data_IF_372065819790
#
_entry.id   IF_372065819790
#
_cell.length_a   1.000
_cell.length_b   1.000
_cell.length_c   1.000
_cell.angle_alpha   90.00
_cell.angle_beta   90.00
_cell.angle_gamma   90.00
#
_symmetry.space_group_name_H-M   'P 1'
#
loop_
_entity.id
_entity.type
_entity.pdbx_description
1 polymer ?
#
# COMPACT_ATOMS: atom_id res chain seq x y z
N UNK A 1 -32.19 -40.29 -9.19
CA UNK A 1 -33.89 -39.64 -8.70
C UNK A 1 -33.07 -37.74 -8.11
N UNK A 2 -33.68 -36.86 -9.01
CA UNK A 2 -33.07 -35.75 -9.48
C UNK A 2 -33.55 -34.94 -8.49
N UNK A 3 -32.37 -34.05 -8.09
CA UNK A 3 -32.14 -32.67 -7.20
C UNK A 3 -32.93 -31.43 -8.29
N UNK A 4 -34.23 -31.52 -8.37
CA UNK A 4 -34.83 -30.21 -9.13
C UNK A 4 -34.63 -29.06 -7.94
N UNK A 5 -33.01 -28.59 -8.05
CA UNK A 5 -32.42 -27.04 -8.28
C UNK A 5 -33.19 -26.11 -8.38
N UNK A 6 -34.35 -25.66 -8.09
CA UNK A 6 -35.41 -24.74 -8.37
C UNK A 6 -34.40 -23.20 -8.66
N UNK A 7 -34.31 -22.73 -9.91
CA UNK A 7 -33.47 -21.51 -10.41
C UNK A 7 -33.94 -20.21 -9.73
N UNK A 8 -33.77 -19.81 -8.58
CA UNK A 8 -33.56 -18.43 -8.00
C UNK A 8 -34.58 -17.20 -8.92
N UNK A 9 -35.98 -16.59 -8.50
CA UNK A 9 -36.49 -15.30 -8.55
C UNK A 9 -36.13 -14.53 -9.96
N UNK A 10 -35.92 -15.26 -10.98
CA UNK A 10 -36.63 -13.92 -11.97
C UNK A 10 -37.54 -13.72 -12.22
N UNK A 11 -38.26 -13.06 -12.01
CA UNK A 11 -39.38 -11.76 -11.90
C UNK A 11 -40.33 -12.05 -13.45
N UNK A 12 -41.76 -12.19 -13.00
CA UNK A 12 -42.79 -12.40 -14.10
C UNK A 12 -42.37 -11.20 -14.53
N UNK A 13 -42.04 -10.83 -15.91
CA UNK A 13 -42.09 -9.12 -16.28
C UNK A 13 -43.17 -9.03 -16.68
N UNK A 14 -43.43 -7.40 -16.57
CA UNK A 14 -44.74 -7.31 -17.13
C UNK A 14 -45.13 -7.32 -18.72
N UNK A 15 -46.37 -7.68 -18.88
CA UNK A 15 -46.49 -8.13 -20.55
C UNK A 15 -46.17 -6.69 -21.39
N UNK A 16 -47.09 -5.54 -20.37
CA UNK A 16 -47.12 -4.33 -21.27
C UNK A 16 -45.77 -3.58 -21.74
N UNK A 17 -45.65 -3.37 -22.82
CA UNK A 17 -43.82 -2.70 -23.42
C UNK A 17 -43.83 -1.44 -23.00
N UNK A 18 -45.13 -0.62 -22.64
CA UNK A 18 -44.91 0.61 -22.13
C UNK A 18 -44.21 0.69 -20.48
N UNK A 19 -44.49 0.24 -19.84
CA UNK A 19 -44.22 -0.43 -18.69
C UNK A 19 -42.73 -0.87 -18.20
N UNK A 20 -42.31 -1.88 -19.54
CA UNK A 20 -41.24 -1.93 -20.03
C UNK A 20 -40.06 -1.63 -20.08
N UNK A 21 -40.45 -0.51 -20.82
CA UNK A 21 -39.36 0.51 -21.23
C UNK A 21 -39.11 1.66 -19.77
N UNK A 22 -40.33 1.96 -19.26
CA UNK A 22 -39.97 2.72 -17.93
C UNK A 22 -38.93 1.93 -17.00
N UNK A 23 -39.55 0.77 -16.59
CA UNK A 23 -38.29 -0.38 -16.05
C UNK A 23 -37.01 -0.34 -16.27
N UNK A 24 -36.95 -0.31 -17.54
CA UNK A 24 -35.56 -0.40 -18.30
C UNK A 24 -34.64 1.23 -17.80
N UNK A 25 -35.37 2.37 -18.37
CA UNK A 25 -34.80 3.56 -18.45
C UNK A 25 -34.59 3.64 -16.66
N UNK A 26 -35.43 3.03 -15.89
CA UNK A 26 -34.58 2.95 -14.38
C UNK A 26 -33.67 2.12 -13.97
N UNK A 27 -33.72 0.98 -14.51
CA UNK A 27 -32.61 -0.13 -14.23
C UNK A 27 -31.46 0.90 -14.79
N UNK A 28 -31.27 1.19 -15.83
CA UNK A 28 -30.03 1.99 -16.62
C UNK A 28 -29.52 2.62 -15.71
N UNK A 29 -30.22 3.94 -15.21
CA UNK A 29 -29.68 4.88 -14.51
C UNK A 29 -29.60 4.54 -13.18
N UNK A 30 -30.31 3.63 -12.34
CA UNK A 30 -29.17 2.81 -11.19
C UNK A 30 -27.90 2.08 -11.41
N UNK A 31 -27.53 1.42 -12.82
CA UNK A 31 -26.75 1.14 -12.92
C UNK A 31 -25.65 1.94 -13.69
N UNK A 32 -25.66 3.34 -14.09
CA UNK A 32 -24.85 4.51 -14.19
C UNK A 32 -24.89 5.01 -12.68
N UNK A 33 -26.06 4.82 -11.88
CA UNK A 33 -25.42 5.99 -10.18
C UNK A 33 -24.64 4.88 -9.49
N UNK A 34 -24.42 3.72 -9.69
CA UNK A 34 -23.81 2.54 -9.00
C UNK A 34 -22.74 2.29 -10.36
N UNK A 35 -22.23 2.64 -10.93
CA UNK A 35 -21.08 2.09 -11.90
C UNK A 35 -19.46 2.41 -10.88
N UNK A 36 -19.61 3.68 -10.11
CA UNK A 36 -18.48 4.11 -9.33
C UNK A 36 -18.47 2.83 -8.20
N UNK A 37 -19.26 2.38 -7.26
CA UNK A 37 -19.57 0.96 -6.34
C UNK A 37 -19.04 0.05 -7.05
N UNK A 38 -19.50 -0.24 -8.38
CA UNK A 38 -18.94 -1.17 -9.50
C UNK A 38 -17.68 -1.32 -9.14
N UNK A 39 -17.35 -0.17 -9.63
CA UNK A 39 -15.62 -0.02 -10.54
C UNK A 39 -14.73 -0.42 -8.81
N UNK A 40 -14.87 0.61 -7.82
CA UNK A 40 -14.60 0.30 -6.52
C UNK A 40 -14.28 -1.11 -5.89
N UNK A 41 -15.12 -2.03 -5.86
CA UNK A 41 -15.68 -3.17 -5.26
C UNK A 41 -14.24 -4.24 -6.28
N UNK A 42 -14.16 -4.26 -7.81
CA UNK A 42 -13.31 -4.61 -9.05
C UNK A 42 -11.99 -4.73 -8.63
N UNK A 43 -11.68 -3.21 -8.20
CA UNK A 43 -10.41 -2.95 -7.81
C UNK A 43 -9.84 -3.78 -6.50
N UNK A 44 -10.87 -3.60 -5.60
CA UNK A 44 -10.94 -4.14 -3.84
C UNK A 44 -10.63 -5.79 -4.19
N UNK A 45 -11.26 -6.28 -4.53
CA UNK A 45 -11.11 -7.57 -5.31
C UNK A 45 -10.37 -8.17 -6.02
N UNK A 46 -9.60 -7.65 -6.91
CA UNK A 46 -8.42 -7.28 -8.02
C UNK A 46 -7.27 -7.16 -6.93
N UNK A 47 -6.99 -6.58 -5.64
CA UNK A 47 -5.94 -5.71 -5.14
C UNK A 47 -6.24 -7.41 -3.92
N UNK A 48 -7.38 -8.07 -3.28
CA UNK A 48 -7.29 -9.48 -2.65
C UNK A 48 -7.36 -10.50 -3.27
N UNK A 49 -7.42 -10.48 -4.46
CA UNK A 49 -7.07 -11.64 -6.02
C UNK A 49 -5.30 -11.62 -5.35
N UNK A 50 -4.62 -10.42 -5.91
CA UNK A 50 -3.39 -10.37 -5.73
C UNK A 50 -2.47 -10.77 -4.61
N UNK A 51 -3.02 -10.85 -3.42
CA UNK A 51 -2.77 -10.96 -2.15
C UNK A 51 -2.62 -12.10 -1.51
N UNK A 52 -3.40 -12.52 -2.48
CA UNK A 52 -3.51 -14.27 -2.06
C UNK A 52 -2.83 -15.21 -3.36
N UNK A 53 -2.90 -14.79 -4.04
CA UNK A 53 -1.74 -15.55 -5.49
C UNK A 53 -0.18 -15.17 -4.75
N UNK A 54 0.16 -13.70 -3.91
CA UNK A 54 1.61 -13.72 -3.25
C UNK A 54 1.91 -14.53 -1.84
N UNK A 55 0.31 -14.71 -1.37
CA UNK A 55 0.67 -15.93 -0.38
C UNK A 55 0.52 -17.35 -0.89
N UNK A 56 0.16 -17.51 -2.10
CA UNK A 56 0.34 -19.11 -2.60
C UNK A 56 2.11 -19.37 -3.17
N UNK A 57 1.99 -18.26 -3.24
CA UNK A 57 3.77 -18.26 -4.16
C UNK A 57 4.85 -18.03 -3.02
N UNK A 58 4.92 -17.50 -1.62
CA UNK A 58 5.34 -18.17 -0.68
C UNK A 58 5.99 -19.51 -1.00
N UNK A 59 7.03 -19.58 -0.89
CA UNK A 59 6.91 -21.24 -0.68
C UNK A 59 7.08 -21.86 0.81
N UNK A 60 6.11 -22.99 0.88
CA UNK A 60 6.43 -23.75 1.75
C UNK A 60 7.49 -24.35 2.50
N UNK A 61 8.79 -24.05 1.90
CA UNK A 61 9.97 -24.77 2.26
C UNK A 61 10.90 -23.41 1.97
N UNK A 62 11.48 -23.20 2.73
CA UNK A 62 13.64 -22.90 3.32
C UNK A 62 14.06 -22.91 4.79
N UNK A 63 13.29 -23.52 5.42
CA UNK A 63 13.36 -24.21 6.99
C UNK A 63 14.83 -25.50 5.93
N UNK A 64 16.07 -24.75 6.77
CA UNK A 64 16.90 -25.82 6.52
C UNK A 64 18.14 -25.40 5.57
N UNK A 65 19.05 -24.54 5.91
CA UNK A 65 20.40 -24.98 5.66
C UNK A 65 21.36 -24.94 6.79
N UNK A 66 21.55 -25.09 8.10
CA UNK A 66 22.93 -24.40 9.03
C UNK A 66 23.41 -25.27 8.54
N UNK A 67 24.82 -24.43 7.38
CA UNK A 67 25.85 -24.93 7.48
C UNK A 67 26.86 -24.58 8.43
N UNK A 68 27.16 -25.66 9.31
CA UNK A 68 28.34 -25.90 10.22
C UNK A 68 29.89 -25.57 9.69
N UNK A 69 30.78 -25.05 9.84
CA UNK A 69 31.58 -24.93 9.66
C UNK A 69 32.18 -22.83 9.42
N UNK A 70 33.34 -22.65 10.57
CA UNK A 70 34.06 -22.88 11.39
C UNK A 70 35.49 -21.92 10.01
N UNK A 71 35.57 -20.98 10.99
CA UNK A 71 36.71 -20.32 9.94
C UNK A 71 36.59 -18.78 9.73
N UNK A 72 37.00 -18.25 10.73
CA UNK A 72 37.45 -16.43 10.88
C UNK A 72 36.56 -15.63 10.39
N UNK A 73 36.51 -14.74 11.70
CA UNK A 73 35.68 -13.20 11.60
C UNK A 73 35.77 -12.60 10.48
N UNK A 74 34.78 -12.26 9.66
CA UNK A 74 35.46 -10.98 8.75
C UNK A 74 34.94 -9.79 9.34
N UNK A 75 35.48 -8.82 9.18
CA UNK A 75 34.81 -7.33 9.51
C UNK A 75 33.55 -7.01 9.15
N UNK A 76 32.76 -6.10 10.07
CA UNK A 76 31.86 -5.40 9.69
C UNK A 76 31.99 -5.02 8.88
N UNK A 77 31.65 -5.16 7.59
CA UNK A 77 31.16 -4.52 6.22
C UNK A 77 29.78 -4.48 6.68
N UNK A 78 28.64 -3.16 6.55
CA UNK A 78 27.62 -3.08 6.91
C UNK A 78 27.31 -3.49 5.06
N UNK A 79 26.31 -4.30 4.96
CA UNK A 79 25.61 -4.12 3.49
C UNK A 79 25.61 -2.87 2.99
N UNK A 80 25.05 -2.67 2.19
CA UNK A 80 24.91 -1.72 1.43
C UNK A 80 23.14 -1.41 1.87
N UNK A 81 23.17 -0.77 3.06
CA UNK A 81 21.57 -0.87 3.62
C UNK A 81 20.92 0.13 2.54
N UNK A 82 20.62 -0.57 1.68
CA UNK A 82 19.68 0.00 0.42
C UNK A 82 18.71 1.31 1.38
N UNK A 83 18.94 2.13 1.45
CA UNK A 83 18.76 3.71 2.32
C UNK A 83 17.26 3.81 1.90
N UNK A 84 16.36 3.31 2.63
CA UNK A 84 14.83 3.15 2.32
C UNK A 84 14.56 4.78 2.76
N UNK A 85 15.54 5.73 3.16
CA UNK A 85 14.99 6.85 3.73
C UNK A 85 16.10 8.12 3.58
N UNK A 86 15.77 9.16 2.98
CA UNK A 86 16.23 10.52 2.32
C UNK A 86 15.17 12.01 3.21
N UNK A 87 16.40 12.52 4.10
CA UNK A 87 16.65 14.11 4.57
C UNK A 87 16.67 14.91 3.50
N UNK A 88 15.42 16.13 2.99
CA UNK A 88 15.85 16.86 2.60
C UNK A 88 15.98 18.28 3.65
N UNK A 89 17.06 18.53 3.47
CA UNK A 89 17.32 19.77 4.29
C UNK A 89 16.86 21.21 3.13
N UNK A 90 16.34 21.89 3.62
CA UNK A 90 15.35 23.49 3.42
C UNK A 90 16.86 24.23 3.75
N UNK A 91 17.50 24.86 3.00
CA UNK A 91 18.68 25.88 3.34
C UNK A 91 18.10 27.45 2.85
N UNK A 92 17.36 27.44 4.10
CA UNK A 92 16.88 29.24 4.45
C UNK A 92 18.26 29.82 5.11
N UNK A 93 18.45 31.23 4.21
CA UNK A 93 20.23 31.89 4.90
C UNK A 93 20.01 32.19 6.55
N UNK A 94 18.34 32.50 7.25
CA UNK A 94 18.28 33.09 8.43
C UNK A 94 17.59 31.92 9.65
N UNK A 95 17.03 30.84 9.42
CA UNK A 95 16.64 30.39 10.28
C UNK A 95 16.94 28.32 10.36
N UNK A 96 17.05 27.99 11.34
CA UNK A 96 17.22 26.71 11.34
C UNK A 96 15.55 26.01 10.66
N UNK A 97 15.69 25.89 9.51
CA UNK A 97 14.48 25.51 9.09
C UNK A 97 14.61 23.71 9.40
N UNK A 98 13.02 23.20 9.50
CA UNK A 98 13.16 21.64 9.66
C UNK A 98 13.36 21.14 8.78
N UNK A 99 14.44 19.88 8.78
CA UNK A 99 14.10 18.97 7.78
C UNK A 99 13.24 17.65 7.36
N UNK A 100 12.66 17.91 6.29
CA UNK A 100 11.81 16.59 5.81
C UNK A 100 12.43 15.15 5.89
N UNK A 101 11.96 14.26 6.25
CA UNK A 101 12.66 13.04 6.14
C UNK A 101 11.40 11.75 5.20
N UNK A 102 11.92 11.89 3.90
CA UNK A 102 10.98 10.73 3.17
C UNK A 102 11.49 9.09 3.00
N UNK A 103 10.97 8.83 2.23
CA UNK A 103 10.98 7.36 2.28
C UNK A 103 11.95 7.19 0.60
N UNK A 104 12.82 7.05 0.57
CA UNK A 104 14.05 6.92 -0.69
C UNK A 104 12.93 7.03 -2.06
N UNK A 105 12.21 6.24 -2.10
CA UNK A 105 11.07 6.56 -3.36
C UNK A 105 10.05 7.70 -3.19
N UNK A 106 9.92 8.59 -2.64
CA UNK A 106 9.11 9.54 -2.36
C UNK A 106 9.13 10.31 -3.86
N UNK A 107 8.17 10.49 -4.27
CA UNK A 107 8.10 11.39 -5.53
C UNK A 107 8.38 13.14 -5.36
N UNK A 108 7.80 13.19 -3.65
CA UNK A 108 7.86 14.80 -3.58
C UNK A 108 9.42 15.41 -3.38
N UNK A 109 10.32 14.49 -3.45
CA UNK A 109 11.40 14.86 -2.55
C UNK A 109 11.76 16.26 -3.85
N UNK A 110 12.01 17.67 -2.94
CA UNK A 110 12.46 18.73 -3.92
C UNK A 110 14.04 19.34 -3.05
N UNK A 111 15.14 19.32 -3.86
CA UNK A 111 16.17 19.53 -3.72
C UNK A 111 17.57 18.70 -3.35
N UNK A 112 18.18 19.38 -2.05
CA UNK A 112 19.45 18.69 -1.72
C UNK A 112 18.82 17.50 -0.88
N UNK A 113 18.87 16.36 -1.51
CA UNK A 113 18.71 15.38 -0.63
C UNK A 113 19.86 14.33 0.01
N UNK A 114 20.12 13.55 0.94
CA UNK A 114 21.14 13.32 1.70
C UNK A 114 20.23 11.54 2.01
N UNK A 115 20.56 10.45 1.38
CA UNK A 115 19.98 9.00 2.14
C UNK A 115 20.70 8.87 3.16
N UNK A 116 19.82 8.73 4.16
CA UNK A 116 19.68 8.31 5.79
C UNK A 116 19.50 6.98 5.89
N UNK A 117 20.04 5.96 7.32
CA UNK A 117 19.79 5.33 7.41
C UNK A 117 18.72 5.21 8.21
N UNK A 118 17.77 3.94 8.20
CA UNK A 118 16.15 3.90 9.00
C UNK A 118 17.09 4.04 10.48
N UNK A 119 17.76 3.76 11.45
CA UNK A 119 18.07 4.36 12.53
C UNK A 119 18.35 5.76 12.90
N UNK A 120 18.91 6.40 11.64
CA UNK A 120 18.81 7.70 11.46
C UNK A 120 17.49 8.48 11.41
N UNK A 121 17.16 8.29 10.67
CA UNK A 121 15.45 8.71 10.82
C UNK A 121 14.56 8.12 11.69
N UNK A 122 14.99 7.53 12.25
CA UNK A 122 14.38 7.07 13.92
C UNK A 122 14.85 8.41 15.03
N UNK A 123 16.35 8.61 15.24
CA UNK A 123 16.77 9.66 16.30
C UNK A 123 16.54 10.61 15.55
N UNK A 124 16.47 11.60 14.24
CA UNK A 124 16.06 12.52 13.57
C UNK A 124 14.25 13.13 13.98
N UNK A 125 13.74 11.93 13.61
CA UNK A 125 12.08 11.95 13.92
C UNK A 125 11.87 12.52 15.48
N UNK A 126 12.97 11.92 16.46
CA UNK A 126 12.97 12.03 17.87
C UNK A 126 13.39 13.68 18.30
N UNK A 127 13.58 14.18 17.36
CA UNK A 127 14.31 15.98 17.15
C UNK A 127 13.07 16.96 16.78
N UNK A 128 12.13 17.27 17.50
CA UNK A 128 11.45 18.45 17.00
C UNK A 128 11.95 19.43 16.19
N UNK A 129 12.96 19.60 15.87
CA UNK A 129 13.56 20.34 14.51
C UNK A 129 13.57 19.28 13.12
N UNK A 130 12.88 18.67 12.83
CA UNK A 130 12.55 17.66 11.88
C UNK A 130 11.73 16.80 11.68
N UNK A 131 10.62 17.07 10.69
CA UNK A 131 9.21 16.63 10.40
C UNK A 131 9.22 15.35 9.46
N UNK A 132 8.44 14.43 9.65
CA UNK A 132 8.04 13.40 8.51
C UNK A 132 7.37 13.64 7.47
N UNK A 133 7.72 13.23 6.61
CA UNK A 133 6.49 13.56 5.04
C UNK A 133 5.29 13.16 5.46
N UNK A 134 4.30 13.87 5.43
CA UNK A 134 2.67 13.67 5.27
C UNK A 134 2.20 12.40 4.49
N UNK A 135 3.04 12.51 3.33
CA UNK A 135 2.47 11.38 2.06
C UNK A 135 3.20 10.35 2.24
N UNK A 136 4.72 10.20 3.09
CA UNK A 136 5.38 9.05 3.00
C UNK A 136 5.30 8.39 4.25
N UNK A 137 4.89 9.14 4.97
CA UNK A 137 4.69 8.77 6.99
C UNK A 137 5.66 7.49 7.30
N UNK A 138 6.96 8.54 7.65
CA UNK A 138 8.34 7.34 7.86
C UNK A 138 7.99 6.94 9.31
N UNK A 139 7.23 7.63 9.64
CA UNK A 139 6.84 7.43 11.50
C UNK A 139 6.53 6.33 11.57
N UNK A 140 5.31 5.84 10.72
CA UNK A 140 4.37 5.40 10.94
C UNK A 140 5.28 3.25 10.42
N UNK A 141 6.11 3.96 9.30
CA UNK A 141 6.71 2.46 9.04
C UNK A 141 8.24 2.10 10.29
N UNK A 142 8.52 3.52 10.74
CA UNK A 142 9.50 3.22 11.62
C UNK A 142 9.27 2.86 13.06
N UNK A 143 8.06 2.47 13.08
CA UNK A 143 7.58 2.97 14.81
C UNK A 143 7.72 3.55 15.47
N UNK A 144 7.61 4.78 15.38
CA UNK A 144 7.54 6.23 16.21
C UNK A 144 5.96 6.73 16.60
N UNK A 145 4.96 6.44 15.98
CA UNK A 145 3.79 6.63 16.39
C UNK A 145 3.32 5.45 17.41
N UNK A 146 3.92 6.00 18.57
CA UNK A 146 3.87 5.74 20.23
C UNK A 146 3.19 6.89 20.63
N UNK A 147 1.58 7.09 20.65
CA UNK A 147 1.01 8.46 21.50
C UNK A 147 0.38 9.39 20.16
#
# INVERSE_FOLDING_TARGET
MSRTGTPLVMSQLPPDPARLRVILAHLERQIAENETVGLYLRLQRDAVVAALADLDRLPRGRSRRVAKGGGSLPGFVPPPVQTGYVVQRERTPSEPAPALIHVADCGLVVGACRPIRADEARAALTDSTVEPCPSCRPDTELGIDVA
#
